data_IF_333076795730
#
_entry.id   IF_333076795730
#
_cell.length_a   1.000
_cell.length_b   1.000
_cell.length_c   1.000
_cell.angle_alpha   90.00
_cell.angle_beta   90.00
_cell.angle_gamma   90.00
#
_symmetry.space_group_name_H-M   'P 1'
#
loop_
_entity.id
_entity.type
_entity.pdbx_description
1 polymer ?
#
# COMPACT_ATOMS: atom_id res chain seq x y z
N UNK A 1 48.24 -17.53 2.02
CA UNK A 1 47.16 -18.25 1.77
C UNK A 1 46.03 -18.62 2.80
N UNK A 2 46.17 -18.51 3.88
CA UNK A 2 45.06 -18.66 5.19
C UNK A 2 44.02 -17.26 5.44
N UNK A 3 44.98 -16.17 5.06
CA UNK A 3 44.08 -15.22 4.89
C UNK A 3 43.11 -14.70 3.83
N UNK A 4 43.65 -15.44 2.75
CA UNK A 4 42.62 -15.77 1.13
C UNK A 4 41.68 -16.59 1.26
N UNK A 5 41.61 -17.76 2.26
CA UNK A 5 40.81 -18.20 2.70
C UNK A 5 39.64 -17.67 3.35
N UNK A 6 40.35 -17.01 4.72
CA UNK A 6 39.19 -16.50 5.68
C UNK A 6 38.76 -15.18 5.01
N UNK A 7 39.12 -14.70 3.74
CA UNK A 7 38.02 -14.03 3.10
C UNK A 7 36.85 -14.48 1.82
N UNK A 8 37.55 -15.50 1.60
CA UNK A 8 36.84 -15.92 0.44
C UNK A 8 35.67 -16.68 1.51
N UNK A 9 35.33 -17.12 2.80
CA UNK A 9 34.33 -17.78 3.66
C UNK A 9 33.78 -15.92 3.81
N UNK A 10 34.28 -15.47 4.66
CA UNK A 10 33.78 -14.22 5.24
C UNK A 10 32.74 -13.56 4.00
N UNK A 11 32.81 -13.42 2.52
CA UNK A 11 32.46 -13.14 1.73
C UNK A 11 31.43 -13.98 0.74
N UNK A 12 31.59 -15.48 0.96
CA UNK A 12 30.52 -16.62 1.13
C UNK A 12 29.29 -16.22 2.21
N UNK A 13 29.82 -16.34 3.36
CA UNK A 13 29.01 -15.44 4.15
C UNK A 13 27.98 -14.15 4.55
N UNK A 14 28.48 -13.52 4.03
CA UNK A 14 27.64 -12.07 3.64
C UNK A 14 27.01 -12.17 2.59
N UNK A 15 27.69 -12.81 0.88
CA UNK A 15 26.49 -13.41 0.24
C UNK A 15 25.40 -14.28 0.63
N UNK A 16 25.58 -15.40 1.62
CA UNK A 16 24.28 -16.33 1.83
C UNK A 16 23.43 -15.35 2.89
N UNK A 17 23.95 -14.49 3.80
CA UNK A 17 22.99 -13.38 4.37
C UNK A 17 22.34 -12.22 4.45
N UNK A 18 23.07 -11.85 2.81
CA UNK A 18 22.24 -11.11 1.63
C UNK A 18 21.26 -11.51 0.85
N UNK A 19 21.29 -12.76 0.52
CA UNK A 19 20.01 -13.71 -0.27
C UNK A 19 19.18 -13.99 0.84
N UNK A 20 19.49 -14.40 2.41
CA UNK A 20 18.45 -14.61 3.16
C UNK A 20 17.91 -13.52 3.80
N UNK A 21 18.35 -11.94 3.64
CA UNK A 21 17.45 -11.05 4.19
C UNK A 21 16.97 -10.70 3.23
N UNK A 22 16.89 -10.37 1.58
CA UNK A 22 16.31 -10.06 0.34
C UNK A 22 15.55 -10.99 0.45
N UNK A 23 15.24 -12.56 0.38
CA UNK A 23 13.86 -13.38 0.67
C UNK A 23 12.84 -12.90 1.84
N UNK A 24 13.68 -12.75 2.80
CA UNK A 24 12.68 -12.52 4.29
C UNK A 24 11.80 -10.73 3.77
N UNK A 25 12.39 -10.28 3.70
CA UNK A 25 12.04 -9.20 3.07
C UNK A 25 11.21 -9.25 2.10
N UNK A 26 10.81 -10.14 1.24
CA UNK A 26 9.87 -10.16 0.17
C UNK A 26 9.22 -11.32 0.04
N UNK A 27 9.23 -12.07 0.85
CA UNK A 27 8.61 -12.96 0.72
C UNK A 27 8.03 -13.74 1.96
N UNK A 28 7.98 -12.26 3.10
CA UNK A 28 7.55 -12.60 4.79
C UNK A 28 6.12 -13.20 4.79
N UNK A 29 5.80 -13.82 6.08
CA UNK A 29 4.43 -14.59 6.61
C UNK A 29 2.97 -13.62 5.73
N UNK A 30 1.99 -14.04 5.00
CA UNK A 30 0.77 -13.39 4.78
C UNK A 30 0.02 -14.01 5.46
N UNK A 31 -1.11 -12.86 6.03
CA UNK A 31 -2.25 -13.36 6.43
C UNK A 31 -3.29 -14.06 5.59
N UNK A 32 -3.80 -15.14 6.17
CA UNK A 32 -5.09 -15.79 5.58
C UNK A 32 -6.19 -15.05 5.13
N UNK A 33 -7.01 -15.07 4.46
CA UNK A 33 -8.72 -14.62 4.75
C UNK A 33 -9.24 -14.57 5.87
N UNK A 34 -9.36 -15.58 6.35
CA UNK A 34 -9.62 -15.97 7.86
C UNK A 34 -8.98 -15.22 8.91
N UNK A 35 -7.87 -15.23 8.75
CA UNK A 35 -7.02 -14.29 9.68
C UNK A 35 -7.35 -13.09 9.51
N UNK A 36 -7.15 -12.60 8.41
CA UNK A 36 -7.05 -10.58 8.13
C UNK A 36 -9.21 -10.57 8.71
N UNK A 37 -10.06 -11.42 8.40
CA UNK A 37 -11.67 -11.25 8.54
C UNK A 37 -11.37 -11.17 9.99
N UNK A 38 -10.94 -12.12 10.55
CA UNK A 38 -11.08 -12.44 12.18
C UNK A 38 -10.46 -11.10 13.12
N UNK A 39 -9.17 -10.72 12.42
CA UNK A 39 -8.68 -9.01 13.07
C UNK A 39 -9.56 -7.90 12.84
N UNK A 40 -10.30 -8.08 11.35
CA UNK A 40 -11.35 -6.96 11.19
C UNK A 40 -12.08 -6.98 12.42
N UNK A 41 -13.07 -8.60 12.31
CA UNK A 41 -14.01 -8.42 13.13
C UNK A 41 -13.68 -7.91 14.76
N UNK A 42 -12.64 -8.32 15.36
CA UNK A 42 -12.04 -7.96 17.01
C UNK A 42 -12.16 -6.70 17.20
N UNK A 43 -11.98 -5.76 15.76
CA UNK A 43 -11.67 -4.65 15.79
C UNK A 43 -12.91 -3.14 15.51
N UNK A 44 -13.67 -3.81 14.59
CA UNK A 44 -14.89 -3.24 13.71
C UNK A 44 -15.92 -4.05 14.00
N UNK A 45 -17.24 -3.26 13.88
CA UNK A 45 -18.55 -4.37 13.08
C UNK A 45 -18.16 -4.53 12.42
N UNK A 46 -18.56 -5.54 11.41
CA UNK A 46 -18.54 -6.09 10.16
C UNK A 46 -19.93 -6.16 9.30
N UNK A 47 -21.30 -6.44 10.22
CA UNK A 47 -22.41 -6.17 10.08
C UNK A 47 -22.89 -5.69 8.97
N UNK A 48 -22.64 -4.53 8.23
CA UNK A 48 -22.95 -3.70 6.94
C UNK A 48 -21.74 -4.55 6.19
N UNK A 49 -20.79 -4.61 6.48
CA UNK A 49 -20.37 -5.69 5.20
C UNK A 49 -20.56 -6.77 4.99
N UNK A 50 -21.26 -8.05 5.89
CA UNK A 50 -21.92 -9.08 5.81
C UNK A 50 -23.41 -9.09 4.50
N UNK A 51 -23.86 -7.78 5.20
CA UNK A 51 -25.35 -7.39 4.39
C UNK A 51 -25.19 -7.33 3.13
N UNK A 52 -23.68 -6.43 2.50
CA UNK A 52 -23.69 -5.64 1.64
C UNK A 52 -24.00 -5.87 0.08
N UNK A 53 -24.48 -5.96 -0.69
CA UNK A 53 -24.10 -6.83 -1.79
C UNK A 53 -22.66 -6.89 -2.26
N UNK A 54 -22.07 -8.10 -3.04
CA UNK A 54 -20.75 -8.10 -3.51
C UNK A 54 -21.03 -8.52 -4.45
N UNK A 55 -19.74 -8.50 -5.64
CA UNK A 55 -19.73 -9.36 -6.66
C UNK A 55 -17.53 -9.22 -6.49
N UNK A 56 -17.66 -10.90 -5.90
CA UNK A 56 -15.94 -11.23 -6.56
C UNK A 56 -15.62 -11.05 -8.05
N UNK A 57 -14.79 -10.82 -8.92
CA UNK A 57 -14.15 -11.03 -9.92
C UNK A 57 -12.51 -11.53 -9.86
N UNK A 58 -11.87 -11.30 -10.83
CA UNK A 58 -10.69 -11.18 -10.86
C UNK A 58 -10.30 -10.07 -12.39
N UNK A 59 -9.07 -9.10 -11.86
CA UNK A 59 -8.35 -8.13 -12.50
C UNK A 59 -7.23 -9.22 -13.75
N UNK A 60 -7.16 -8.99 -14.47
CA UNK A 60 -5.63 -9.68 -15.58
C UNK A 60 -4.63 -8.23 -15.61
N UNK A 61 -3.33 -8.61 -14.81
CA UNK A 61 -2.57 -7.58 -14.69
C UNK A 61 -1.58 -7.70 -15.70
N UNK A 62 -0.90 -6.53 -16.13
CA UNK A 62 -0.14 -6.38 -17.32
C UNK A 62 0.85 -7.60 -17.61
N UNK A 63 1.17 -8.47 -17.20
CA UNK A 63 2.12 -9.59 -17.14
C UNK A 63 1.71 -10.83 -17.19
N UNK A 64 0.13 -10.81 -17.52
CA UNK A 64 -0.86 -12.21 -17.21
C UNK A 64 -1.32 -12.32 -15.94
N UNK A 65 -0.78 -11.95 -14.73
CA UNK A 65 -0.58 -12.37 -13.20
C UNK A 65 -2.58 -11.99 -13.00
N UNK A 66 -3.08 -12.98 -12.29
CA UNK A 66 -4.33 -12.96 -11.71
C UNK A 66 -4.62 -12.03 -10.17
N UNK A 67 -5.30 -11.13 -10.63
CA UNK A 67 -5.73 -10.36 -9.21
C UNK A 67 -7.24 -11.00 -8.68
N UNK A 68 -7.26 -11.04 -7.67
CA UNK A 68 -8.27 -10.65 -7.18
C UNK A 68 -9.04 -9.63 -6.64
N UNK A 69 -9.88 -9.36 -6.83
CA UNK A 69 -10.92 -7.75 -6.13
C UNK A 69 -12.20 -8.21 -6.36
N UNK A 70 -12.70 -7.69 -5.13
CA UNK A 70 -14.07 -7.33 -5.31
C UNK A 70 -15.14 -6.04 -5.12
N UNK A 71 -16.02 -6.21 -5.69
CA UNK A 71 -16.88 -4.70 -5.59
C UNK A 71 -17.81 -4.81 -4.27
N UNK A 72 -17.57 -3.84 -3.57
CA UNK A 72 -19.02 -3.62 -2.77
C UNK A 72 -19.75 -2.64 -3.07
N UNK A 73 -21.11 -2.85 -3.33
CA UNK A 73 -21.83 -2.01 -4.09
C UNK A 73 -22.74 -0.97 -2.69
N UNK A 74 -22.65 -0.02 -2.96
CA UNK A 74 -23.26 0.76 -2.37
C UNK A 74 -24.81 1.48 -2.30
N UNK A 75 -25.90 0.99 -1.83
CA UNK A 75 -27.31 1.22 -2.63
C UNK A 75 -27.60 2.50 -2.75
N UNK A 76 -27.08 3.65 -1.74
CA UNK A 76 -26.86 4.81 -2.24
C UNK A 76 -26.50 5.13 -2.98
N UNK A 77 -25.51 4.48 -4.04
CA UNK A 77 -24.29 4.84 -5.01
C UNK A 77 -24.32 6.31 -5.74
N UNK A 78 -23.60 7.03 -5.63
CA UNK A 78 -23.83 8.45 -6.33
C UNK A 78 -22.42 8.24 -7.90
N UNK A 79 -22.31 7.16 -8.09
CA UNK A 79 -21.58 7.16 -9.19
C UNK A 79 -19.95 7.41 -8.86
N UNK A 80 -19.66 7.25 -7.64
CA UNK A 80 -18.39 7.07 -6.96
C UNK A 80 -17.75 6.35 -6.56
N UNK A 81 -16.78 6.06 -6.76
CA UNK A 81 -15.99 4.86 -6.97
C UNK A 81 -14.50 5.05 -5.99
N UNK A 82 -14.00 4.38 -5.49
CA UNK A 82 -12.95 3.93 -4.42
C UNK A 82 -12.12 2.50 -4.29
N UNK A 83 -11.03 2.40 -4.60
CA UNK A 83 -9.98 1.38 -4.60
C UNK A 83 -9.19 1.37 -3.89
N UNK A 84 -9.46 0.44 -2.82
CA UNK A 84 -8.62 0.43 -1.44
C UNK A 84 -7.54 -0.45 -1.80
N UNK A 85 -6.34 -0.18 -1.48
CA UNK A 85 -5.06 -0.89 -1.44
C UNK A 85 -4.52 -1.33 0.26
N UNK A 86 -5.11 -2.90 0.17
CA UNK A 86 -4.21 -2.77 1.87
C UNK A 86 -2.51 -3.11 1.80
N UNK A 87 -2.28 -3.36 3.39
CA UNK A 87 -1.20 -3.24 3.32
C UNK A 87 -0.28 -4.28 3.51
N UNK A 88 1.10 -4.52 3.99
CA UNK A 88 1.99 -5.92 3.30
C UNK A 88 1.41 -6.97 4.64
N UNK A 89 1.27 -8.17 4.18
CA UNK A 89 0.90 -9.50 5.23
C UNK A 89 -0.56 -9.59 5.29
N UNK A 90 -1.01 -8.41 4.69
CA UNK A 90 -2.64 -8.66 4.75
C UNK A 90 -3.14 -8.39 3.67
N UNK A 91 -4.35 -8.58 3.54
CA UNK A 91 -5.50 -8.68 2.03
C UNK A 91 -6.46 -8.21 1.86
N UNK A 92 -7.25 -8.35 1.05
CA UNK A 92 -7.93 -7.07 0.50
C UNK A 92 -9.08 -6.97 1.90
N UNK A 93 -9.34 -7.93 2.95
CA UNK A 93 -10.56 -7.57 4.45
C UNK A 93 -9.68 -6.35 5.09
N UNK A 94 -8.87 -6.42 5.04
CA UNK A 94 -7.79 -5.20 5.94
C UNK A 94 -8.30 -3.69 5.36
N UNK A 95 -8.91 -3.61 3.95
CA UNK A 95 -9.61 -2.67 3.19
C UNK A 95 -10.59 -2.16 3.90
N UNK A 96 -11.40 -3.47 4.87
CA UNK A 96 -12.86 -2.87 5.11
C UNK A 96 -12.51 -2.28 6.33
N UNK A 97 -11.96 -1.96 7.49
CA UNK A 97 -11.68 -0.51 7.81
C UNK A 97 -12.18 0.56 7.96
N UNK A 98 -11.76 0.78 6.71
CA UNK A 98 -11.57 2.05 5.25
C UNK A 98 -13.25 2.31 4.60
N UNK A 99 -13.58 1.21 4.00
CA UNK A 99 -14.83 0.89 3.11
C UNK A 99 -16.14 1.66 3.81
N UNK A 100 -16.31 1.07 5.02
CA UNK A 100 -17.51 1.96 5.27
C UNK A 100 -17.39 3.35 5.64
N UNK A 101 -16.23 3.93 5.98
CA UNK A 101 -16.61 5.39 5.69
C UNK A 101 -16.76 5.89 4.43
N UNK A 102 -16.45 5.28 3.12
CA UNK A 102 -16.33 5.68 2.00
C UNK A 102 -17.65 5.33 1.81
N UNK A 103 -18.62 4.17 2.12
CA UNK A 103 -19.82 3.88 1.44
C UNK A 103 -20.89 4.63 2.39
N UNK A 104 -20.16 5.58 3.50
CA UNK A 104 -21.30 6.32 4.40
C UNK A 104 -21.21 7.58 3.46
N UNK A 105 -20.47 8.40 2.79
CA UNK A 105 -19.93 9.32 1.53
C UNK A 105 -20.71 9.25 0.29
N UNK A 106 -21.32 7.90 -0.17
CA UNK A 106 -21.87 7.41 -1.25
C UNK A 106 -21.11 6.83 -2.54
N UNK A 107 -19.47 6.42 -1.78
CA UNK A 107 -18.57 5.63 -2.90
C UNK A 107 -19.54 4.23 -2.78
N UNK A 108 -19.17 3.20 -3.99
CA UNK A 108 -19.30 2.47 -3.91
C UNK A 108 -17.31 2.12 -3.73
N UNK A 109 -17.02 0.74 -3.43
CA UNK A 109 -16.01 0.43 -3.06
C UNK A 109 -15.70 -0.70 -4.09
N UNK A 110 -14.32 -0.82 -4.39
CA UNK A 110 -13.23 -2.33 -4.90
C UNK A 110 -12.37 -1.95 -3.82
N UNK A 111 -12.12 -3.52 -3.78
CA UNK A 111 -11.09 -4.34 -2.42
C UNK A 111 -10.65 -5.42 -3.30
N UNK A 112 -9.22 -5.34 -3.32
CA UNK A 112 -8.45 -6.39 -3.47
C UNK A 112 -7.17 -7.03 -3.16
N UNK A 113 -6.48 -8.20 -3.72
CA UNK A 113 -5.71 -8.63 -3.34
C UNK A 113 -4.62 -7.92 -3.80
N UNK A 114 -3.53 -7.33 -3.02
CA UNK A 114 -1.92 -7.58 -3.65
C UNK A 114 -1.30 -8.65 -4.48
N UNK A 115 -0.36 -8.56 -5.31
CA UNK A 115 0.50 -9.46 -5.70
C UNK A 115 0.78 -10.33 -4.68
N UNK A 116 0.76 -11.56 -4.62
CA UNK A 116 1.01 -12.94 -3.80
C UNK A 116 0.26 -12.63 -2.51
N UNK A 117 -0.61 -12.12 -2.07
CA UNK A 117 -1.63 -12.00 -0.61
C UNK A 117 -2.90 -12.75 -1.11
N UNK A 118 -3.61 -12.53 -0.27
CA UNK A 118 -4.96 -13.35 -0.02
C UNK A 118 -5.04 -14.57 -0.88
N UNK A 119 -5.98 -14.55 -2.12
CA UNK A 119 -6.41 -15.44 -2.80
C UNK A 119 -5.54 -15.47 -4.05
N UNK A 120 -4.59 -14.48 -4.14
CA UNK A 120 -3.65 -14.54 -5.27
C UNK A 120 -2.24 -15.39 -5.29
N UNK A 121 -2.12 -15.97 -6.50
CA UNK A 121 -1.15 -17.01 -6.48
C UNK A 121 0.32 -16.61 -5.75
N UNK A 122 0.60 -17.50 -4.84
CA UNK A 122 2.30 -16.72 -4.54
C UNK A 122 3.25 -16.24 -5.20
N UNK A 123 4.02 -15.10 -4.74
CA UNK A 123 4.62 -14.50 -5.12
C UNK A 123 5.36 -13.37 -4.70
N UNK A 124 6.93 -13.15 -4.55
CA UNK A 124 7.32 -12.26 -3.88
C UNK A 124 6.89 -10.75 -4.29
N UNK A 125 6.96 -9.66 -3.07
CA UNK A 125 6.62 -8.07 -2.94
C UNK A 125 7.82 -7.90 -3.45
N UNK A 126 7.22 -6.68 -4.44
CA UNK A 126 8.40 -5.30 -5.21
C UNK A 126 7.88 -4.35 -4.23
N UNK A 127 7.37 -4.08 -3.10
CA UNK A 127 6.88 -2.71 -2.59
C UNK A 127 6.90 -1.76 -3.73
N UNK A 128 5.79 -2.02 -4.25
CA UNK A 128 5.25 -0.55 -5.35
C UNK A 128 5.78 -0.81 -6.98
N UNK A 129 6.96 -1.51 -6.95
CA UNK A 129 7.31 -1.58 -8.98
C UNK A 129 6.68 -2.55 -9.03
N UNK A 130 6.23 -3.61 -9.01
CA UNK A 130 5.17 -4.04 -9.53
C UNK A 130 3.59 -3.90 -9.26
N UNK A 131 3.63 -3.71 -7.97
CA UNK A 131 1.95 -3.33 -7.43
C UNK A 131 1.81 -2.32 -8.41
N UNK A 132 2.45 -0.93 -8.02
CA UNK A 132 1.26 -0.24 -8.89
C UNK A 132 1.36 -0.37 -10.42
N UNK A 133 1.93 -1.14 -11.33
CA UNK A 133 1.33 -2.17 -12.42
C UNK A 133 -0.26 -3.02 -12.49
N UNK A 134 0.18 -3.13 -11.23
CA UNK A 134 -0.92 -3.99 -10.97
C UNK A 134 -2.57 -3.25 -10.74
N UNK A 135 -2.03 -2.22 -10.04
CA UNK A 135 -3.27 -1.22 -9.48
C UNK A 135 -3.72 -0.56 -11.13
N UNK A 136 -2.97 -0.56 -11.96
CA UNK A 136 -3.29 0.34 -12.95
C UNK A 136 -4.53 -0.36 -14.14
N UNK A 137 -3.39 -1.53 -13.66
CA UNK A 137 -4.78 -2.64 -14.36
C UNK A 137 -6.15 -2.65 -13.91
N UNK A 138 -6.07 -2.71 -12.31
CA UNK A 138 -7.24 -2.24 -11.45
C UNK A 138 -7.84 -1.42 -11.45
N UNK A 139 -7.55 -0.28 -12.05
CA UNK A 139 -8.70 0.82 -12.37
C UNK A 139 -8.67 1.40 -13.75
N UNK A 140 -7.51 0.61 -14.92
CA UNK A 140 -8.42 0.47 -15.98
C UNK A 140 -9.85 -0.49 -16.41
N UNK A 141 -9.63 -1.96 -15.37
CA UNK A 141 -10.86 -2.30 -15.33
C UNK A 141 -12.04 -1.83 -14.50
N UNK A 142 -11.73 -1.05 -13.23
CA UNK A 142 -12.66 -0.48 -13.02
C UNK A 142 -13.11 0.88 -13.74
N UNK A 143 -12.50 1.10 -14.36
CA UNK A 143 -13.35 2.14 -15.31
C UNK A 143 -14.35 1.68 -16.19
N UNK A 144 -13.47 0.35 -17.00
CA UNK A 144 -14.26 0.07 -17.94
C UNK A 144 -15.48 -1.27 -17.59
N UNK A 145 -15.31 -1.31 -16.29
CA UNK A 145 -16.45 -1.94 -15.92
C UNK A 145 -17.79 -1.09 -15.16
N UNK A 146 -17.25 0.30 -14.75
CA UNK A 146 -18.32 1.52 -14.40
C UNK A 146 -17.93 2.48 -15.47
N UNK A 147 -18.22 2.47 -16.30
CA UNK A 147 -18.16 3.80 -17.56
C UNK A 147 -18.93 4.55 -16.78
N UNK A 148 -20.57 4.36 -15.96
CA UNK A 148 -20.57 5.77 -15.45
C UNK A 148 -20.15 6.52 -14.13
N UNK A 149 -19.20 5.75 -13.52
CA UNK A 149 -18.56 6.43 -12.79
C UNK A 149 -17.89 8.25 -13.15
N UNK A 150 -18.31 9.16 -12.01
CA UNK A 150 -17.59 10.45 -12.66
C UNK A 150 -17.07 10.91 -11.26
N UNK A 151 -16.53 9.66 -10.39
CA UNK A 151 -15.89 10.06 -9.36
C UNK A 151 -14.78 8.72 -9.39
N UNK A 152 -13.16 8.49 -9.23
CA UNK A 152 -12.76 7.92 -9.26
C UNK A 152 -11.31 7.67 -8.46
N UNK A 153 -11.26 7.29 -6.77
CA UNK A 153 -10.15 7.27 -6.19
C UNK A 153 -9.21 6.03 -5.84
N UNK A 154 -8.26 6.83 -4.90
CA UNK A 154 -7.50 5.54 -4.59
C UNK A 154 -7.33 6.09 -3.12
N UNK A 155 -7.09 5.06 -2.39
CA UNK A 155 -7.09 4.52 -0.58
C UNK A 155 -6.21 3.64 -0.16
N UNK A 156 -5.20 4.06 0.34
CA UNK A 156 -3.92 3.08 0.67
C UNK A 156 -3.45 2.86 1.65
N UNK A 157 -3.04 1.66 2.53
CA UNK A 157 -2.68 1.75 3.75
C UNK A 157 -1.10 1.09 3.37
N UNK A 158 0.04 2.18 4.49
CA UNK A 158 1.56 0.91 4.56
C UNK A 158 1.69 1.01 2.77
N UNK A 159 2.16 -0.34 2.62
CA UNK A 159 2.63 -0.94 1.21
C UNK A 159 1.82 -0.36 -0.16
N UNK A 160 0.20 -0.41 0.44
CA UNK A 160 -0.81 -0.29 -0.32
C UNK A 160 -0.77 1.60 -0.35
N UNK A 161 -0.06 2.54 0.13
CA UNK A 161 -0.37 3.76 0.00
C UNK A 161 0.52 4.16 -0.99
N UNK A 162 1.99 3.57 -0.48
CA UNK A 162 2.95 3.57 -1.40
C UNK A 162 3.36 3.10 -3.14
N UNK A 163 2.17 2.20 -2.96
CA UNK A 163 1.52 1.58 -4.13
C UNK A 163 0.57 2.66 -4.91
N UNK A 164 -0.46 3.36 -4.30
CA UNK A 164 -1.12 4.75 -4.94
C UNK A 164 -0.33 5.39 -5.11
N UNK A 165 0.82 6.10 -4.24
CA UNK A 165 1.65 6.76 -4.69
C UNK A 165 2.48 6.63 -6.01
N UNK A 166 2.95 5.57 -6.11
CA UNK A 166 3.92 5.11 -6.93
C UNK A 166 3.27 4.98 -8.48
N UNK A 167 1.79 4.74 -8.46
CA UNK A 167 1.19 4.38 -10.23
C UNK A 167 0.80 5.88 -10.51
N UNK A 168 0.68 6.81 -9.72
CA UNK A 168 0.53 8.36 -10.31
C UNK A 168 1.87 8.41 -11.02
N UNK A 169 2.87 8.11 -11.18
CA UNK A 169 4.06 8.34 -12.46
C UNK A 169 3.68 8.15 -13.80
N UNK A 170 2.46 6.94 -13.78
CA UNK A 170 1.87 6.22 -14.60
C UNK A 170 0.52 6.45 -15.46
N UNK A 171 0.39 7.75 -15.04
CA UNK A 171 -0.55 8.99 -15.32
C UNK A 171 -2.04 8.10 -15.29
N UNK A 172 -2.84 7.93 -13.96
CA UNK A 172 -3.98 7.08 -14.06
C UNK A 172 -4.87 7.98 -14.04
N UNK A 173 -6.19 7.29 -14.64
CA UNK A 173 -7.48 7.88 -14.83
C UNK A 173 -8.31 7.98 -13.25
N UNK A 174 -7.38 8.51 -12.33
CA UNK A 174 -8.16 8.26 -10.71
C UNK A 174 -8.45 10.29 -10.70
N UNK A 175 -9.17 10.99 -9.19
CA UNK A 175 -9.60 12.36 -9.38
C UNK A 175 -8.80 12.57 -7.67
N UNK A 176 -8.48 11.68 -6.83
CA UNK A 176 -8.21 11.76 -5.75
C UNK A 176 -6.71 10.73 -5.32
N UNK A 177 -6.52 10.85 -4.14
CA UNK A 177 -5.48 9.91 -3.89
C UNK A 177 -5.54 10.35 -2.20
N UNK A 178 -6.08 8.75 -1.31
CA UNK A 178 -5.32 8.93 0.19
C UNK A 178 -4.57 7.99 0.39
N UNK A 179 -3.78 8.64 1.40
CA UNK A 179 -2.35 7.80 1.36
C UNK A 179 -1.61 7.46 3.11
N UNK A 180 -2.32 6.47 3.69
CA UNK A 180 -2.42 6.46 5.10
C UNK A 180 -0.78 5.62 5.45
N UNK A 181 -0.06 6.23 6.12
CA UNK A 181 1.38 5.67 6.93
C UNK A 181 2.19 5.38 5.75
N UNK A 182 2.03 5.21 4.69
CA UNK A 182 3.41 4.87 3.46
C UNK A 182 4.51 5.58 3.50
N UNK A 183 5.61 4.99 2.61
CA UNK A 183 6.74 5.33 2.52
C UNK A 183 7.42 5.89 1.40
N UNK A 184 8.08 7.02 1.24
CA UNK A 184 8.60 7.65 0.06
C UNK A 184 9.96 6.92 -0.56
N UNK A 185 10.43 6.04 0.33
CA UNK A 185 11.55 5.21 -0.06
C UNK A 185 11.56 3.94 0.91
N UNK A 186 12.24 2.53 0.07
CA UNK A 186 11.66 1.57 0.98
C UNK A 186 12.86 1.13 1.93
N UNK A 187 14.18 1.97 1.20
CA UNK A 187 15.42 1.57 1.80
C UNK A 187 15.56 2.55 3.42
N UNK A 188 15.08 3.19 3.65
CA UNK A 188 15.23 3.66 4.91
C UNK A 188 14.42 3.05 6.43
N UNK A 189 13.25 2.02 5.16
CA UNK A 189 12.31 1.29 6.23
C UNK A 189 12.61 -0.05 6.50
N UNK A 190 13.21 -0.62 5.40
CA UNK A 190 13.91 -1.99 5.79
C UNK A 190 15.41 -1.82 6.69
N UNK A 191 16.35 -0.35 6.80
CA UNK A 191 17.20 -0.08 7.63
C UNK A 191 16.98 -0.16 9.30
N UNK A 192 15.69 0.68 9.68
CA UNK A 192 14.64 0.70 10.65
C UNK A 192 14.64 -0.91 11.01
N UNK A 193 13.90 -1.77 10.07
CA UNK A 193 13.33 -2.95 10.90
C UNK A 193 14.76 -3.90 10.68
N UNK A 194 15.87 -3.57 9.95
CA UNK A 194 17.30 -4.84 10.39
C UNK A 194 17.70 -4.53 11.69
N UNK A 195 17.48 -3.05 11.91
CA UNK A 195 18.09 -2.69 13.06
C UNK A 195 17.37 -2.80 14.92
N UNK A 196 16.02 -3.22 14.30
CA UNK A 196 14.82 -4.01 15.43
C UNK A 196 15.76 -5.61 15.51
N UNK A 197 15.79 -5.41 14.40
CA UNK A 197 16.44 -7.23 14.48
C UNK A 197 18.11 -7.56 15.22
N UNK A 198 18.75 -5.97 15.80
CA UNK A 198 19.92 -6.04 16.26
C UNK A 198 21.43 -6.36 15.35
N UNK A 199 20.67 -6.35 13.72
CA UNK A 199 21.52 -6.22 12.65
C UNK A 199 22.04 -5.53 12.25
N UNK A 200 23.55 -5.30 11.82
CA UNK A 200 24.29 -3.38 11.12
C UNK A 200 23.21 -3.26 9.82
N UNK A 201 23.25 -2.01 9.38
CA UNK A 201 22.08 -0.98 8.62
C UNK A 201 22.67 -1.68 6.88
N UNK A 202 24.20 -1.92 7.05
CA UNK A 202 25.01 -2.03 5.82
C UNK A 202 24.27 -3.21 4.51
N UNK A 203 23.91 -4.64 5.63
CA UNK A 203 23.09 -5.49 5.33
C UNK A 203 22.17 -5.39 4.16
N UNK A 204 21.48 -4.29 4.37
CA UNK A 204 20.75 -3.98 3.82
C UNK A 204 20.87 -3.68 2.22
N UNK A 205 21.62 -3.01 1.80
CA UNK A 205 22.67 -2.64 0.92
C UNK A 205 23.00 -4.32 -0.29
N UNK A 206 23.50 -4.66 1.21
CA UNK A 206 24.00 -6.36 0.52
C UNK A 206 22.81 -7.09 -0.10
N UNK A 207 21.69 -7.38 1.00
CA UNK A 207 20.49 -7.42 0.36
C UNK A 207 19.71 -6.95 -0.96
N UNK A 208 19.95 -5.66 -1.03
CA UNK A 208 19.47 -5.20 -2.00
C UNK A 208 20.00 -5.77 -3.71
N UNK A 209 21.80 -5.48 -3.30
CA UNK A 209 22.05 -6.28 -4.60
C UNK A 209 21.63 -8.01 -4.63
N UNK A 210 21.86 -8.62 -3.63
CA UNK A 210 20.96 -9.91 -3.64
C UNK A 210 19.53 -10.57 -4.05
N UNK A 211 18.69 -9.03 -3.81
CA UNK A 211 17.68 -8.74 -4.22
C UNK A 211 17.39 -8.54 -6.18
N UNK A 212 18.60 -7.95 -6.61
CA UNK A 212 18.72 -7.51 -7.95
C UNK A 212 18.79 -8.91 -8.74
N UNK A 213 19.66 -10.07 -7.90
CA UNK A 213 20.22 -11.15 -8.67
C UNK A 213 19.28 -12.38 -8.74
N UNK A 214 18.63 -12.00 -8.09
CA UNK A 214 17.13 -13.32 -7.38
C UNK A 214 16.36 -12.85 -8.26
N UNK A 215 15.91 -11.46 -7.85
CA UNK A 215 14.32 -11.36 -8.24
C UNK A 215 14.11 -10.28 -9.77
N UNK A 216 15.58 -9.78 -10.20
CA UNK A 216 15.62 -9.10 -11.12
C UNK A 216 15.30 -7.60 -11.00
N UNK A 217 14.90 -7.13 -10.01
CA UNK A 217 15.10 -5.43 -8.85
C UNK A 217 15.39 -5.17 -7.74
N UNK A 218 16.36 -4.22 -7.35
CA UNK A 218 16.88 -3.66 -5.95
C UNK A 218 16.04 -3.30 -5.27
N UNK A 219 16.35 -2.98 -3.95
CA UNK A 219 15.40 -1.95 -3.29
C UNK A 219 15.09 -0.68 -3.46
N UNK A 220 16.63 0.02 -4.26
CA UNK A 220 16.53 1.11 -4.24
C UNK A 220 15.80 1.67 -5.65
N UNK A 221 15.21 1.02 -6.33
CA UNK A 221 14.07 0.80 -7.20
C UNK A 221 12.37 1.23 -6.77
N UNK A 222 12.26 1.04 -5.51
CA UNK A 222 11.34 0.81 -4.95
C UNK A 222 10.93 2.48 -4.03
N UNK A 223 10.75 3.74 -4.86
CA UNK A 223 10.51 4.73 -4.33
C UNK A 223 9.43 5.87 -5.34
N UNK A 224 8.33 5.24 -4.23
CA UNK A 224 7.06 6.22 -4.48
C UNK A 224 7.30 7.56 -5.10
N UNK A 225 8.08 8.30 -4.20
CA UNK A 225 8.36 9.46 -4.22
C UNK A 225 8.47 10.65 -5.49
N UNK A 226 9.11 9.43 -6.35
CA UNK A 226 9.69 9.73 -7.91
C UNK A 226 8.51 10.06 -8.54
N UNK A 227 7.43 9.36 -8.19
CA UNK A 227 6.16 9.87 -8.96
C UNK A 227 5.20 10.48 -8.85
N UNK A 228 6.15 11.68 -7.82
CA UNK A 228 5.34 13.12 -7.22
C UNK A 228 5.81 14.55 -8.20
N UNK A 229 6.76 14.08 -8.65
CA UNK A 229 7.46 15.30 -9.37
C UNK A 229 6.60 16.10 -10.35
N UNK A 230 5.88 15.20 -10.98
CA UNK A 230 4.97 15.87 -12.53
C UNK A 230 2.93 15.66 -11.88
N UNK A 231 3.30 14.97 -10.52
CA UNK A 231 1.95 14.41 -9.92
C UNK A 231 0.73 16.21 -9.55
N UNK A 232 -0.55 15.91 -10.51
CA UNK A 232 -1.38 17.20 -10.23
C UNK A 232 -2.75 16.80 -9.61
N UNK A 233 -2.76 15.32 -9.81
CA UNK A 233 -3.90 14.81 -8.57
C UNK A 233 -4.01 15.18 -7.19
N UNK A 234 -5.28 15.44 -6.55
CA UNK A 234 -4.79 15.87 -4.68
C UNK A 234 -4.55 14.47 -4.27
N UNK A 235 -3.93 14.84 -3.26
CA UNK A 235 -3.43 13.60 -2.52
C UNK A 235 -3.62 14.77 -0.93
N UNK A 236 -4.31 13.42 0.16
CA UNK A 236 -4.59 13.25 1.33
C UNK A 236 -3.59 12.60 1.80
N UNK A 237 -2.19 12.77 2.10
CA UNK A 237 -1.53 12.22 3.83
C UNK A 237 -1.97 12.08 4.90
N UNK A 238 -2.41 10.70 5.64
CA UNK A 238 -2.72 10.44 6.79
C UNK A 238 -1.27 9.93 7.49
N UNK A 239 -1.10 10.27 8.45
CA UNK A 239 0.07 9.26 9.54
C UNK A 239 -0.48 9.30 11.06
N UNK A 240 0.15 8.18 11.66
CA UNK A 240 0.07 8.15 12.93
C UNK A 240 1.38 8.52 13.82
N UNK A 241 1.20 9.73 14.33
CA UNK A 241 2.12 11.01 14.81
C UNK A 241 3.56 9.94 15.62
N UNK A 242 3.08 8.99 16.32
CA UNK A 242 4.38 7.67 16.93
C UNK A 242 4.23 6.51 16.06
N UNK A 243 4.19 6.85 14.97
CA UNK A 243 5.03 5.56 13.64
C UNK A 243 5.94 5.33 13.70
N UNK A 244 6.89 4.54 14.33
CA UNK A 244 8.40 4.00 15.23
C UNK A 244 8.63 2.90 13.70
N UNK A 245 7.65 2.54 12.66
CA UNK A 245 8.15 1.70 11.57
C UNK A 245 8.34 2.30 10.48
N UNK A 246 7.34 2.68 9.93
CA UNK A 246 7.34 3.97 8.84
C UNK A 246 7.64 5.48 9.21
N UNK A 247 8.46 6.15 9.39
CA UNK A 247 8.19 7.59 10.65
C UNK A 247 7.40 8.58 9.41
N UNK A 248 6.39 9.57 10.11
CA UNK A 248 5.97 10.63 9.46
C UNK A 248 7.04 11.16 8.54
N UNK A 249 8.04 11.53 8.35
CA UNK A 249 8.64 11.99 8.04
C UNK A 249 8.92 11.85 6.09
N UNK A 250 8.33 10.53 5.90
CA UNK A 250 8.00 9.75 4.73
C UNK A 250 6.92 10.68 4.05
N UNK A 251 5.79 10.36 4.71
CA UNK A 251 4.43 11.48 4.57
C UNK A 251 5.23 13.02 4.01
N UNK A 252 5.44 13.84 5.37
CA UNK A 252 5.79 14.87 4.79
C UNK A 252 6.55 15.14 3.53
N UNK A 253 7.33 14.51 3.40
CA UNK A 253 8.65 14.33 2.23
C UNK A 253 7.63 14.09 0.71
N UNK A 254 6.92 13.22 0.54
CA UNK A 254 6.25 13.04 -0.12
C UNK A 254 5.24 13.84 -0.68
N UNK A 255 3.78 14.83 0.13
CA UNK A 255 3.72 16.00 0.42
C UNK A 255 4.92 16.92 -0.06
N UNK A 256 5.56 17.29 0.03
CA UNK A 256 6.94 18.81 -0.30
C UNK A 256 6.71 18.53 -1.55
N UNK A 257 7.20 17.07 -2.06
CA UNK A 257 7.72 16.77 -3.44
C UNK A 257 6.50 16.98 -4.79
N UNK A 258 4.81 16.71 -4.08
CA UNK A 258 4.16 17.17 -5.21
C UNK A 258 3.65 18.11 -5.53
N UNK A 259 3.85 18.57 -6.85
CA UNK A 259 3.39 19.64 -7.38
C UNK A 259 2.11 20.24 -7.56
N UNK A 260 1.11 19.14 -7.59
CA UNK A 260 -0.53 18.95 -7.20
C UNK A 260 -0.50 19.59 -5.64
N UNK A 261 -2.24 19.28 -5.45
CA UNK A 261 -2.46 20.20 -4.23
C UNK A 261 -2.77 18.77 -3.25
N UNK A 262 -1.80 18.80 -1.75
CA UNK A 262 -1.50 18.03 -1.11
C UNK A 262 -2.05 18.18 0.60
N UNK A 263 -2.37 17.59 0.99
CA UNK A 263 -2.31 17.77 2.70
C UNK A 263 -2.15 16.71 3.29
N UNK A 264 -1.60 17.11 5.30
CA UNK A 264 -1.21 15.96 5.55
C UNK A 264 -1.73 16.49 7.25
N UNK A 265 -2.07 15.12 7.44
CA UNK A 265 -2.77 15.17 9.02
C UNK A 265 -2.04 14.31 9.88
N UNK A 266 -1.63 14.48 11.22
CA UNK A 266 -0.86 13.89 11.76
C UNK A 266 -2.02 12.97 12.77
N UNK A 267 -2.34 11.83 13.24
CA UNK A 267 -3.20 11.28 14.18
C UNK A 267 -1.89 10.95 15.47
N UNK A 268 -2.57 11.77 16.38
CA UNK A 268 -1.84 11.56 17.85
C UNK A 268 -1.78 10.03 18.65
N UNK A 269 -0.81 9.57 19.10
CA UNK A 269 -0.79 8.28 19.57
C UNK A 269 -1.41 6.82 18.90
N UNK A 270 -1.14 7.80 17.11
CA UNK A 270 -1.45 6.21 16.61
C UNK A 270 -0.14 5.94 16.29
N UNK A 271 0.34 4.75 15.83
CA UNK A 271 1.48 3.65 15.37
C UNK A 271 1.20 3.76 13.74
N UNK A 272 2.18 2.53 13.51
CA UNK A 272 2.02 2.41 12.39
C UNK A 272 0.56 1.49 11.82
N UNK A 273 0.14 1.95 10.74
CA UNK A 273 -1.16 1.81 10.33
C UNK A 273 -2.57 1.87 11.31
N UNK A 274 -2.11 2.47 12.25
CA UNK A 274 -3.25 2.68 13.23
C UNK A 274 -4.19 4.07 13.35
N UNK A 275 -3.79 4.89 12.83
CA UNK A 275 -4.47 5.65 12.46
C UNK A 275 -6.34 5.75 12.52
N UNK A 276 -7.00 4.64 11.83
CA UNK A 276 -8.17 4.81 11.77
C UNK A 276 -8.67 3.84 12.99
N UNK A 277 -7.69 3.22 13.12
CA UNK A 277 -7.90 2.55 15.02
C UNK A 277 -7.90 3.30 16.10
N UNK A 278 -7.30 4.52 16.22
CA UNK A 278 -7.04 5.44 17.62
C UNK A 278 -8.11 6.38 17.11
N UNK A 279 -8.47 7.34 16.18
CA UNK A 279 -9.17 7.78 16.28
C UNK A 279 -10.09 7.95 14.79
N UNK A 280 -11.06 7.28 14.73
CA UNK A 280 -11.63 6.85 13.68
C UNK A 280 -12.40 8.49 13.17
N UNK A 281 -13.30 8.79 13.81
CA UNK A 281 -14.12 10.43 13.79
C UNK A 281 -12.98 11.05 13.52
N UNK A 282 -11.81 11.30 13.81
CA UNK A 282 -11.12 12.23 13.32
C UNK A 282 -10.50 11.89 11.93
N UNK A 283 -9.98 10.56 11.55
CA UNK A 283 -9.70 10.51 10.53
C UNK A 283 -10.92 10.34 9.10
N UNK A 284 -12.14 9.98 9.69
CA UNK A 284 -13.14 10.68 8.38
C UNK A 284 -13.60 11.76 8.20
N UNK A 285 -13.21 12.60 9.72
CA UNK A 285 -13.29 14.35 9.30
C UNK A 285 -12.47 14.88 8.60
N UNK A 286 -10.91 13.98 8.28
CA UNK A 286 -10.12 14.30 7.48
C UNK A 286 -10.44 14.24 6.15
N UNK A 287 -11.10 12.70 5.37
CA UNK A 287 -11.02 12.29 4.32
C UNK A 287 -12.36 13.24 3.66
N UNK A 288 -13.86 13.23 5.04
CA UNK A 288 -14.64 13.98 4.25
C UNK A 288 -14.16 15.61 3.90
N UNK A 289 -13.67 16.19 4.45
CA UNK A 289 -12.74 17.63 4.42
C UNK A 289 -12.25 17.91 3.35
N UNK A 290 -11.30 17.02 3.11
CA UNK A 290 -10.74 16.60 1.58
C UNK A 290 -11.33 16.77 0.65
N UNK A 291 -12.05 15.52 0.71
CA UNK A 291 -12.95 15.53 -0.39
C UNK A 291 -13.82 16.44 -0.97
N UNK A 292 -14.74 17.04 0.16
CA UNK A 292 -15.96 18.02 -0.12
C UNK A 292 -14.64 19.43 -0.27
N UNK A 293 -13.66 20.49 0.11
CA UNK A 293 -12.84 20.98 -0.39
C UNK A 293 -11.57 20.81 -1.46
N UNK A 294 -11.30 19.59 -2.33
CA UNK A 294 -11.18 19.60 -3.22
C UNK A 294 -11.14 18.48 -4.11
N UNK A 295 -12.01 17.53 -4.17
CA UNK A 295 -12.40 16.73 -4.80
C UNK A 295 -13.80 16.83 -5.75
N UNK A 296 -15.02 16.79 -4.67
CA UNK A 296 -16.24 16.99 -5.27
C UNK A 296 -16.38 18.66 -5.88
N UNK A 297 -16.70 18.46 -7.50
CA UNK A 297 -17.16 19.63 -7.85
C UNK A 297 -18.53 19.94 -8.48
#
# INVERSE_FOLDING_TARGET
MIVGIIAVVLLVLLAAAGFYLARFAVTGKRQTLEEARAWQEGHYDLSWYDAAEKTDYTVTSYDGYVLHAQHVKNPEGKGRFVIISHGYTDNRFGALKYARMYLKQGFDVIIYDLRGHGLNEPTFCTYSVRERKDLLSVIADGRKRFPQAVLFGLHGESLGAATSIAVLGDKPDVDFVVADCGFCDIVPVLKVGIKGMHLPAFLVSIASVCAKIRYGYSFNEMRPIESLAENRIPILFIHGQEDTFILPEHSEKMKAATKGYAELHLIPGAGHAASMLTDPDTYAKYVEGFLSNHVYR
#
